data_IF_877370553789
#
_entry.id   IF_877370553789
#
_cell.length_a   1.000
_cell.length_b   1.000
_cell.length_c   1.000
_cell.angle_alpha   90.00
_cell.angle_beta   90.00
_cell.angle_gamma   90.00
#
_symmetry.space_group_name_H-M   'P 1'
#
loop_
_entity.id
_entity.type
_entity.pdbx_description
1 polymer ?
#
# COMPACT_ATOMS: atom_id res chain seq x y z
N UNK A 1 32.14 40.33 -39.86
CA UNK A 1 31.94 39.99 -38.50
C UNK A 1 32.30 38.71 -38.22
N UNK A 2 33.43 38.37 -37.45
CA UNK A 2 33.65 37.07 -37.18
C UNK A 2 32.63 36.49 -37.03
N UNK A 3 32.21 35.00 -37.44
CA UNK A 3 31.45 33.76 -36.64
C UNK A 3 31.74 32.86 -35.91
N UNK A 4 30.98 32.67 -35.03
CA UNK A 4 31.06 32.04 -33.74
C UNK A 4 32.17 30.85 -33.86
N UNK A 5 31.82 30.02 -35.65
CA UNK A 5 32.39 28.59 -36.43
C UNK A 5 33.42 29.18 -36.85
N UNK A 6 33.73 30.53 -36.64
CA UNK A 6 35.22 30.63 -37.08
C UNK A 6 36.41 30.75 -35.92
N UNK A 7 36.08 30.32 -34.97
CA UNK A 7 36.88 30.43 -33.99
C UNK A 7 37.20 29.10 -33.89
N UNK A 8 38.77 29.00 -33.62
CA UNK A 8 39.71 27.55 -33.34
C UNK A 8 38.61 26.50 -32.29
N UNK A 9 38.88 25.41 -33.23
CA UNK A 9 37.98 24.47 -32.25
C UNK A 9 38.39 24.19 -30.38
N UNK A 10 39.87 24.39 -29.99
CA UNK A 10 40.34 24.52 -28.74
C UNK A 10 39.53 25.91 -28.25
N UNK A 11 39.45 26.62 -28.53
CA UNK A 11 38.44 27.47 -28.09
C UNK A 11 37.17 27.48 -28.00
N UNK A 12 36.31 27.04 -28.90
CA UNK A 12 35.03 26.24 -29.21
C UNK A 12 35.07 25.22 -27.68
N UNK A 13 35.61 24.47 -27.54
CA UNK A 13 35.52 23.40 -26.54
C UNK A 13 35.71 24.05 -25.59
N UNK A 14 37.17 24.74 -24.78
CA UNK A 14 37.23 25.53 -23.59
C UNK A 14 35.75 26.77 -23.85
N UNK A 15 34.60 27.40 -24.45
CA UNK A 15 33.62 27.92 -24.32
C UNK A 15 32.78 27.14 -23.93
N UNK A 16 32.56 25.81 -24.42
CA UNK A 16 31.58 25.35 -24.30
C UNK A 16 31.87 24.04 -22.54
N UNK A 17 33.03 24.35 -22.26
CA UNK A 17 33.65 23.25 -20.96
C UNK A 17 33.12 24.36 -19.79
N UNK A 18 32.99 25.73 -20.47
CA UNK A 18 32.62 26.41 -19.21
C UNK A 18 30.82 27.11 -19.25
N UNK A 19 30.15 26.45 -20.11
CA UNK A 19 29.31 26.90 -20.25
C UNK A 19 28.10 25.86 -19.83
N UNK A 20 26.93 26.38 -19.57
CA UNK A 20 25.89 25.32 -18.34
C UNK A 20 25.54 24.33 -19.12
N UNK A 21 24.85 23.39 -19.11
CA UNK A 21 24.11 22.74 -20.35
C UNK A 21 23.13 22.91 -20.61
N UNK A 22 22.60 23.81 -20.57
CA UNK A 22 21.13 24.20 -21.00
C UNK A 22 21.71 25.24 -22.24
N UNK A 23 22.77 26.22 -22.25
CA UNK A 23 23.33 27.28 -23.02
C UNK A 23 24.31 25.87 -23.85
N UNK A 24 24.69 24.84 -23.98
CA UNK A 24 25.09 23.88 -25.13
C UNK A 24 24.32 23.46 -25.44
N UNK A 25 23.35 22.95 -25.30
CA UNK A 25 21.79 22.65 -25.81
C UNK A 25 21.64 23.31 -26.69
N UNK A 26 21.29 24.91 -26.10
CA UNK A 26 20.69 26.12 -27.11
C UNK A 26 21.91 26.04 -28.11
N UNK A 27 23.02 26.75 -28.17
CA UNK A 27 24.14 26.62 -28.98
C UNK A 27 24.47 25.42 -30.04
N UNK A 28 23.66 24.15 -29.95
CA UNK A 28 23.68 23.01 -30.99
C UNK A 28 21.94 23.35 -31.15
N UNK A 29 21.16 24.05 -31.41
CA UNK A 29 19.93 24.24 -32.11
C UNK A 29 20.52 25.28 -33.10
N UNK A 30 20.96 25.85 -32.97
CA UNK A 30 21.58 27.32 -33.62
C UNK A 30 22.14 27.15 -35.04
N UNK A 31 22.94 26.00 -35.57
CA UNK A 31 23.51 25.81 -36.75
C UNK A 31 23.98 24.74 -36.57
N UNK A 32 24.01 24.16 -38.05
CA UNK A 32 24.78 22.61 -38.24
C UNK A 32 25.90 22.28 -37.84
N UNK A 33 27.07 24.01 -37.97
CA UNK A 33 28.15 23.68 -38.05
C UNK A 33 28.41 23.33 -36.59
N UNK A 34 27.77 24.02 -35.39
CA UNK A 34 27.74 24.31 -33.41
C UNK A 34 27.52 22.89 -33.55
N UNK A 35 26.36 22.28 -34.08
CA UNK A 35 25.60 21.08 -33.78
C UNK A 35 26.69 19.73 -33.99
N UNK A 36 27.31 19.67 -35.69
CA UNK A 36 28.12 18.82 -35.35
C UNK A 36 29.34 18.87 -34.60
N UNK A 37 29.96 20.05 -34.35
CA UNK A 37 30.91 19.71 -33.32
C UNK A 37 30.80 19.57 -31.89
N UNK A 38 29.37 20.11 -31.41
CA UNK A 38 29.11 19.88 -30.64
C UNK A 38 28.96 18.35 -30.32
N UNK A 39 28.48 17.28 -30.91
CA UNK A 39 28.22 15.80 -31.07
C UNK A 39 29.18 15.14 -31.41
N UNK A 40 30.43 15.83 -32.05
CA UNK A 40 31.36 15.39 -32.05
C UNK A 40 32.71 15.52 -30.96
N UNK A 41 32.52 16.46 -30.10
CA UNK A 41 33.19 16.66 -28.56
C UNK A 41 32.99 15.75 -27.91
N UNK A 42 31.20 15.76 -27.92
CA UNK A 42 30.60 14.64 -27.00
C UNK A 42 31.26 15.21 -25.23
N UNK A 43 30.64 16.85 -24.66
CA UNK A 43 31.31 17.14 -24.05
C UNK A 43 30.57 16.55 -22.54
N UNK A 44 30.62 16.04 -21.24
CA UNK A 44 30.19 15.02 -20.16
C UNK A 44 29.18 16.03 -19.95
N UNK A 45 28.06 16.42 -20.16
CA UNK A 45 27.13 16.93 -19.06
C UNK A 45 27.26 16.61 -17.58
N UNK A 46 27.05 17.62 -16.53
CA UNK A 46 27.09 17.24 -15.10
C UNK A 46 25.45 17.47 -14.77
N UNK A 47 24.62 16.89 -15.60
CA UNK A 47 23.41 15.99 -14.92
C UNK A 47 23.32 15.04 -14.06
N UNK A 48 22.69 15.44 -13.13
CA UNK A 48 23.03 14.74 -11.86
C UNK A 48 21.77 13.59 -12.07
N UNK A 49 20.30 14.46 -11.71
CA UNK A 49 19.12 13.60 -12.06
C UNK A 49 18.48 13.74 -12.92
N UNK A 50 17.15 12.85 -13.10
CA UNK A 50 16.30 12.76 -14.71
C UNK A 50 15.29 12.34 -14.31
N UNK A 51 14.45 13.03 -14.35
CA UNK A 51 12.74 12.67 -13.99
C UNK A 51 11.90 12.69 -14.79
N UNK A 52 11.14 11.49 -15.46
CA UNK A 52 10.34 11.19 -16.81
C UNK A 52 9.28 10.98 -16.10
N UNK A 53 7.89 12.23 -16.39
CA UNK A 53 6.67 11.64 -15.88
C UNK A 53 5.87 11.82 -17.03
N UNK A 54 5.09 10.53 -17.06
CA UNK A 54 4.44 10.30 -18.61
C UNK A 54 3.00 10.13 -18.25
N UNK A 55 2.73 11.25 -18.68
CA UNK A 55 0.75 11.31 -18.82
C UNK A 55 0.19 10.95 -19.86
N UNK A 56 -1.16 10.79 -20.43
CA UNK A 56 -2.40 10.75 -21.84
C UNK A 56 -1.58 11.22 -22.28
N UNK A 57 -1.93 13.01 -22.29
CA UNK A 57 -1.90 14.01 -22.97
C UNK A 57 -0.22 14.39 -23.46
N UNK A 58 0.77 14.60 -22.50
CA UNK A 58 2.06 15.18 -21.88
C UNK A 58 2.65 14.39 -21.25
N UNK A 59 4.00 14.60 -21.64
CA UNK A 59 5.11 14.47 -20.72
C UNK A 59 6.15 15.35 -20.21
N UNK A 60 6.28 15.21 -18.83
CA UNK A 60 7.05 15.94 -18.04
C UNK A 60 8.71 15.52 -18.12
N UNK A 61 9.79 16.51 -19.00
CA UNK A 61 11.26 16.02 -18.44
C UNK A 61 11.83 16.92 -17.84
N UNK A 62 12.37 16.82 -16.52
CA UNK A 62 13.06 17.27 -15.44
C UNK A 62 13.96 16.81 -15.57
N UNK A 63 15.32 17.78 -15.60
CA UNK A 63 16.78 16.89 -14.72
C UNK A 63 17.50 18.34 -14.10
N UNK A 64 18.11 18.05 -13.17
CA UNK A 64 18.73 18.74 -12.49
C UNK A 64 20.35 18.78 -12.88
N UNK A 65 20.98 19.58 -13.38
CA UNK A 65 22.35 20.09 -14.03
C UNK A 65 22.79 20.97 -12.72
N UNK A 66 23.74 22.05 -13.00
CA UNK A 66 24.13 23.34 -12.65
C UNK A 66 23.16 23.72 -12.11
N UNK A 67 21.75 23.72 -12.80
CA UNK A 67 20.39 24.24 -12.77
C UNK A 67 19.28 23.23 -13.33
N UNK A 68 18.22 23.81 -12.55
CA UNK A 68 16.96 22.57 -13.41
C UNK A 68 16.80 23.14 -14.02
N UNK A 69 16.04 22.28 -15.36
CA UNK A 69 15.84 22.35 -16.09
C UNK A 69 14.26 21.47 -16.26
N UNK A 70 12.97 21.97 -16.72
CA UNK A 70 11.94 21.27 -17.31
C UNK A 70 11.36 21.91 -18.37
N UNK A 71 10.89 20.67 -19.03
CA UNK A 71 9.97 20.98 -20.33
C UNK A 71 8.80 19.70 -20.39
N UNK A 72 8.12 20.17 -20.41
CA UNK A 72 6.71 19.93 -21.23
C UNK A 72 6.84 19.36 -22.58
N UNK A 73 6.69 18.44 -23.17
CA UNK A 73 5.59 17.53 -24.55
C UNK A 73 4.92 17.78 -24.43
N UNK A 74 3.67 18.52 -25.29
CA UNK A 74 2.68 17.94 -25.45
C UNK A 74 1.82 18.24 -27.24
N UNK A 75 0.68 17.74 -27.46
CA UNK A 75 0.07 18.23 -28.71
C UNK A 75 0.74 17.27 -29.65
N UNK A 76 0.48 16.68 -30.70
CA UNK A 76 1.21 16.32 -32.33
C UNK A 76 2.30 15.59 -32.31
N UNK A 77 3.04 14.84 -32.50
CA UNK A 77 4.21 14.38 -32.18
C UNK A 77 5.14 14.49 -30.83
N UNK A 78 4.43 14.26 -29.86
CA UNK A 78 4.96 15.25 -28.49
C UNK A 78 6.22 13.56 -28.02
N UNK A 79 5.77 12.70 -28.32
CA UNK A 79 6.70 11.50 -27.85
C UNK A 79 8.04 11.18 -28.64
N UNK A 80 7.64 11.45 -30.13
CA UNK A 80 9.27 11.59 -30.99
C UNK A 80 10.36 12.92 -30.23
N UNK A 81 9.47 14.03 -30.01
CA UNK A 81 10.24 15.08 -29.51
C UNK A 81 11.14 14.96 -28.50
N UNK A 82 10.14 13.99 -27.50
CA UNK A 82 10.56 14.15 -26.31
C UNK A 82 11.49 12.65 -26.21
N UNK A 83 11.81 11.66 -26.85
CA UNK A 83 12.46 10.87 -27.38
C UNK A 83 14.17 11.46 -27.92
N UNK A 84 13.81 12.35 -29.17
CA UNK A 84 14.75 12.96 -29.97
C UNK A 84 15.87 13.35 -28.66
N UNK A 85 14.88 14.42 -27.28
CA UNK A 85 15.81 15.44 -26.29
C UNK A 85 16.21 14.41 -25.82
N UNK A 86 15.49 13.06 -25.18
CA UNK A 86 16.31 12.10 -24.23
C UNK A 86 17.54 11.74 -24.85
N UNK A 87 17.35 11.54 -26.18
CA UNK A 87 18.64 10.67 -26.69
C UNK A 87 19.76 11.37 -26.69
N UNK A 88 19.26 13.08 -26.89
CA UNK A 88 20.66 13.94 -26.87
C UNK A 88 21.11 14.10 -25.34
N UNK A 89 20.32 13.88 -24.66
CA UNK A 89 20.50 14.65 -23.22
C UNK A 89 21.31 13.09 -22.19
N UNK A 90 20.94 12.05 -22.74
CA UNK A 90 21.76 11.00 -22.67
C UNK A 90 22.89 11.02 -23.17
N UNK A 91 23.23 11.08 -24.41
CA UNK A 91 24.46 11.20 -25.43
C UNK A 91 25.62 11.77 -25.16
N UNK A 92 25.19 12.92 -23.94
CA UNK A 92 26.14 14.03 -22.98
C UNK A 92 26.31 13.21 -21.80
N UNK A 93 25.68 12.21 -21.28
CA UNK A 93 26.35 11.57 -19.91
C UNK A 93 26.89 10.29 -19.78
N UNK A 94 28.14 11.21 -19.32
CA UNK A 94 29.17 10.06 -19.02
C UNK A 94 29.33 9.73 -17.96
N UNK A 95 29.24 10.66 -16.57
CA UNK A 95 29.08 10.27 -15.25
C UNK A 95 27.81 9.80 -14.73
N UNK A 96 28.02 8.99 -13.90
CA UNK A 96 27.08 8.14 -13.05
C UNK A 96 26.24 9.40 -12.69
N UNK A 97 24.32 9.07 -12.98
CA UNK A 97 23.69 10.09 -11.83
C UNK A 97 23.18 9.41 -11.06
N UNK A 98 23.30 10.34 -10.33
CA UNK A 98 22.82 10.13 -8.77
C UNK A 98 21.19 9.99 -8.41
N UNK A 99 20.36 10.03 -9.47
CA UNK A 99 19.32 9.69 -9.38
C UNK A 99 18.30 9.42 -10.60
N UNK A 100 17.45 8.64 -11.44
CA UNK A 100 16.81 8.72 -12.31
C UNK A 100 14.95 7.92 -11.98
N UNK A 101 14.37 8.86 -12.07
CA UNK A 101 13.28 8.47 -12.03
C UNK A 101 12.44 8.36 -13.00
N UNK A 102 11.39 7.49 -13.43
CA UNK A 102 10.21 6.82 -15.02
C UNK A 102 9.19 6.76 -14.09
N UNK A 103 8.22 7.70 -13.76
CA UNK A 103 6.72 8.43 -13.73
C UNK A 103 5.52 7.97 -14.07
N UNK A 104 4.13 7.67 -13.82
CA UNK A 104 2.91 8.07 -14.48
C UNK A 104 1.85 8.49 -13.54
N UNK A 105 1.79 10.11 -14.87
CA UNK A 105 0.48 10.95 -14.38
C UNK A 105 -0.85 10.13 -14.28
N UNK A 106 -0.81 8.60 -12.88
CA UNK A 106 -2.04 8.37 -13.30
C UNK A 106 -3.00 8.70 -12.64
N UNK A 107 -3.96 9.02 -12.80
CA UNK A 107 -5.55 9.82 -12.59
C UNK A 107 -6.04 9.17 -12.62
N UNK A 108 -6.70 7.80 -13.52
CA UNK A 108 -7.77 7.08 -13.25
C UNK A 108 -7.93 5.92 -14.02
N UNK A 109 -8.62 5.00 -13.76
CA UNK A 109 -8.06 3.49 -14.34
C UNK A 109 -8.79 3.35 -15.61
N UNK A 110 -8.74 4.36 -16.70
CA UNK A 110 -9.33 4.33 -18.17
C UNK A 110 -7.46 5.02 -18.59
N UNK A 111 -6.81 5.45 -17.94
CA UNK A 111 -5.41 6.16 -18.44
C UNK A 111 -4.50 5.20 -18.77
N UNK A 112 -4.59 5.31 -20.62
CA UNK A 112 -3.49 4.62 -21.41
C UNK A 112 -2.62 5.25 -21.47
N UNK A 113 -0.79 4.63 -21.18
CA UNK A 113 0.40 5.15 -21.51
C UNK A 113 0.53 4.70 -22.37
N UNK A 114 2.00 5.61 -22.82
CA UNK A 114 2.31 4.90 -24.42
C UNK A 114 3.58 4.43 -23.87
N UNK A 115 3.74 3.12 -24.41
CA UNK A 115 5.19 1.84 -23.97
C UNK A 115 6.70 2.55 -23.93
N UNK A 116 7.14 2.04 -22.88
CA UNK A 116 9.01 2.37 -22.59
C UNK A 116 9.79 2.03 -23.87
N UNK A 117 8.86 0.77 -24.45
CA UNK A 117 10.15 0.52 -25.54
C UNK A 117 11.35 0.95 -26.04
N UNK A 118 10.46 2.74 -26.72
CA UNK A 118 11.20 3.57 -27.55
C UNK A 118 12.39 4.10 -26.66
N UNK A 119 12.33 3.53 -25.71
CA UNK A 119 13.23 4.15 -24.32
C UNK A 119 14.42 3.43 -24.27
N UNK A 120 14.18 1.99 -24.02
CA UNK A 120 15.07 1.13 -24.02
C UNK A 120 15.87 0.74 -25.56
N UNK A 121 15.37 1.20 -26.70
CA UNK A 121 16.07 1.76 -27.68
C UNK A 121 17.04 2.55 -27.59
N UNK A 122 16.60 3.69 -27.24
CA UNK A 122 17.75 4.81 -26.58
C UNK A 122 18.88 3.90 -26.09
N UNK A 123 18.64 3.52 -24.73
CA UNK A 123 19.35 3.04 -23.49
C UNK A 123 19.85 1.74 -24.27
N UNK A 124 19.74 1.28 -25.40
CA UNK A 124 20.31 0.04 -25.74
C UNK A 124 21.21 1.01 -26.89
N UNK A 125 21.42 1.53 -27.56
CA UNK A 125 22.48 2.25 -28.55
C UNK A 125 23.73 3.18 -27.87
N UNK A 126 23.47 2.95 -26.42
CA UNK A 126 24.47 3.89 -26.06
C UNK A 126 26.02 3.15 -25.68
N UNK A 127 26.76 3.35 -26.06
CA UNK A 127 27.98 3.00 -26.49
C UNK A 127 28.51 2.09 -25.04
N UNK A 128 28.15 3.09 -23.67
CA UNK A 128 28.20 2.78 -22.38
C UNK A 128 27.12 2.51 -21.22
N UNK A 129 26.46 1.59 -20.86
CA UNK A 129 25.39 1.49 -20.22
C UNK A 129 25.67 2.44 -19.38
N UNK A 130 24.04 3.40 -18.92
CA UNK A 130 23.63 4.46 -18.38
C UNK A 130 24.32 3.87 -16.97
N UNK A 131 25.12 4.56 -16.18
CA UNK A 131 25.20 4.32 -14.37
C UNK A 131 24.36 5.23 -13.94
N UNK A 132 23.66 4.91 -12.85
CA UNK A 132 22.53 5.46 -12.27
C UNK A 132 22.72 4.87 -10.93
N UNK A 133 23.13 5.62 -9.60
CA UNK A 133 22.81 5.54 -8.03
C UNK A 133 21.62 4.82 -7.27
N UNK A 134 20.64 5.62 -7.72
CA UNK A 134 19.50 5.62 -7.67
C UNK A 134 18.21 5.47 -8.87
N UNK A 135 17.70 4.24 -8.76
CA UNK A 135 16.75 4.10 -10.02
C UNK A 135 15.66 3.74 -9.57
N UNK A 136 14.74 4.74 -9.83
CA UNK A 136 12.99 4.95 -9.53
C UNK A 136 11.99 4.57 -11.03
N UNK A 137 11.34 3.40 -10.60
CA UNK A 137 9.87 2.82 -12.14
C UNK A 137 9.35 3.16 -11.29
N UNK A 138 7.94 3.63 -11.45
CA UNK A 138 6.84 3.35 -11.54
C UNK A 138 6.46 2.20 -12.67
N UNK A 139 5.67 0.87 -12.25
CA UNK A 139 5.67 -0.02 -13.86
C UNK A 139 3.74 -0.40 -13.14
N UNK A 140 3.41 -1.35 -14.22
CA UNK A 140 2.48 -1.78 -14.33
C UNK A 140 2.24 -3.41 -14.48
N UNK A 141 3.40 -3.73 -15.19
CA UNK A 141 3.86 -5.02 -15.02
C UNK A 141 5.62 -5.11 -15.16
N UNK A 142 5.98 -6.77 -15.35
CA UNK A 142 7.33 -6.24 -15.48
C UNK A 142 8.04 -6.53 -16.77
N UNK A 143 7.54 -6.25 -18.00
CA UNK A 143 8.16 -5.66 -19.10
C UNK A 143 8.40 -4.04 -19.15
N UNK A 144 7.82 -2.94 -18.12
CA UNK A 144 8.11 -1.83 -18.18
C UNK A 144 9.42 -1.89 -17.22
N UNK A 145 10.20 -3.12 -16.35
CA UNK A 145 11.43 -3.01 -16.07
C UNK A 145 12.33 -3.60 -16.91
N UNK A 146 11.88 -4.51 -18.02
CA UNK A 146 12.49 -5.05 -18.83
C UNK A 146 12.74 -3.81 -19.80
N UNK A 147 12.09 -2.93 -20.08
CA UNK A 147 12.74 -1.85 -20.92
C UNK A 147 13.74 -1.04 -20.68
N UNK A 148 14.05 -1.42 -19.16
CA UNK A 148 14.74 -0.03 -18.72
C UNK A 148 16.12 -0.83 -18.18
N UNK A 149 15.50 -1.58 -16.96
CA UNK A 149 16.77 -2.14 -16.21
C UNK A 149 17.85 -3.08 -16.84
N UNK A 150 17.93 -3.78 -17.76
CA UNK A 150 18.57 -4.61 -18.20
C UNK A 150 20.08 -3.63 -19.19
N UNK A 151 19.22 -2.24 -19.54
CA UNK A 151 20.72 -1.17 -20.24
C UNK A 151 20.92 0.04 -18.78
N UNK A 152 20.72 -0.03 -18.01
CA UNK A 152 21.17 0.72 -16.86
C UNK A 152 22.16 0.16 -15.59
N UNK A 153 23.07 0.37 -15.04
CA UNK A 153 24.04 0.02 -13.96
C UNK A 153 23.66 0.87 -12.93
N UNK A 154 22.63 -0.06 -11.90
CA UNK A 154 22.11 0.57 -10.23
C UNK A 154 22.88 -0.16 -9.01
N UNK A 155 22.98 0.97 -8.12
CA UNK A 155 23.33 0.12 -6.72
C UNK A 155 21.45 -0.08 -5.88
N UNK A 156 20.64 0.91 -6.18
CA UNK A 156 19.52 0.89 -5.79
C UNK A 156 18.51 0.82 -6.36
N UNK A 157 17.80 0.16 -6.62
CA UNK A 157 16.28 -0.24 -7.18
C UNK A 157 15.01 0.24 -6.48
N UNK A 158 14.15 1.15 -7.00
CA UNK A 158 12.90 1.57 -6.50
C UNK A 158 12.05 1.08 -7.48
N UNK A 159 10.99 0.23 -6.52
CA UNK A 159 9.45 -0.12 -7.81
C UNK A 159 8.67 -0.04 -6.97
N UNK A 160 7.41 0.92 -7.77
CA UNK A 160 6.31 1.47 -7.40
C UNK A 160 5.24 1.19 -8.45
N UNK A 161 3.94 0.72 -8.27
CA UNK A 161 2.57 0.61 -8.35
C UNK A 161 2.21 2.41 -8.68
N UNK A 162 1.91 2.58 -9.79
CA UNK A 162 1.24 3.94 -10.11
C UNK A 162 -0.04 4.07 -9.32
N UNK A 163 -0.76 2.92 -9.71
CA UNK A 163 -2.66 2.87 -9.04
C UNK A 163 -2.31 3.00 -7.94
N UNK A 164 -0.94 2.83 -6.92
CA UNK A 164 -1.31 2.77 -5.65
C UNK A 164 -2.03 1.62 -4.54
N UNK A 165 -1.85 0.38 -5.84
CA UNK A 165 -2.81 -0.83 -5.31
C UNK A 165 -1.69 -1.83 -5.32
N UNK A 166 -1.96 -2.75 -4.13
CA UNK A 166 -1.27 -3.95 -3.97
C UNK A 166 -1.95 -4.81 -4.83
N UNK A 167 -1.28 -4.56 -6.30
CA UNK A 167 -1.62 -5.54 -7.48
C UNK A 167 -0.61 -6.59 -7.18
N UNK A 168 -0.67 -8.28 -7.82
CA UNK A 168 0.27 -9.10 -8.01
C UNK A 168 1.45 -8.38 -9.14
N UNK A 169 2.68 -8.80 -8.88
CA UNK A 169 3.36 -8.28 -9.76
C UNK A 169 4.69 -9.74 -9.71
N UNK A 170 4.52 -10.29 -11.07
CA UNK A 170 5.57 -11.20 -11.68
C UNK A 170 6.82 -10.80 -11.83
N UNK A 171 8.36 -11.41 -11.51
CA UNK A 171 9.71 -10.40 -11.79
C UNK A 171 10.24 -11.66 -12.45
N UNK A 172 9.52 -12.80 -12.94
CA UNK A 172 10.44 -14.08 -13.27
C UNK A 172 11.48 -13.77 -13.58
N UNK A 173 11.24 -13.14 -14.89
CA UNK A 173 12.34 -12.52 -16.13
C UNK A 173 13.37 -11.54 -15.27
N UNK A 174 13.12 -10.41 -14.26
CA UNK A 174 13.78 -9.64 -14.15
C UNK A 174 14.76 -10.31 -13.23
N UNK A 175 14.24 -11.30 -11.63
CA UNK A 175 15.62 -11.50 -10.74
C UNK A 175 16.45 -12.60 -11.79
N UNK A 176 16.63 -12.54 -12.92
CA UNK A 176 17.79 -13.73 -13.29
C UNK A 176 19.05 -12.18 -14.41
N UNK A 177 18.09 -11.37 -13.98
CA UNK A 177 19.39 -9.89 -14.48
C UNK A 177 20.48 -10.27 -13.41
N UNK A 178 21.37 -9.21 -14.31
CA UNK A 178 23.00 -9.26 -13.90
C UNK A 178 22.66 -8.09 -12.91
N UNK A 179 21.75 -6.71 -13.27
CA UNK A 179 21.99 -5.76 -13.08
C UNK A 179 20.78 -5.72 -11.80
N UNK A 180 20.33 -7.15 -11.59
CA UNK A 180 19.12 -7.23 -10.30
C UNK A 180 19.94 -8.33 -9.15
N UNK A 181 20.70 -8.85 -9.62
CA UNK A 181 21.86 -9.81 -8.75
C UNK A 181 22.68 -8.85 -8.12
N UNK A 182 23.32 -7.83 -8.83
CA UNK A 182 24.54 -7.06 -8.53
C UNK A 182 24.26 -5.43 -7.87
N UNK A 183 22.69 -5.16 -7.69
CA UNK A 183 22.44 -4.19 -6.61
C UNK A 183 22.35 -4.72 -5.65
N UNK A 184 22.49 -2.88 -5.04
CA UNK A 184 22.96 -3.63 -3.18
C UNK A 184 21.18 -2.98 -2.44
N UNK A 185 20.05 -2.20 -2.92
CA UNK A 185 18.89 -2.17 -1.99
C UNK A 185 17.80 -2.47 -2.96
N UNK A 186 16.75 -3.03 -2.77
CA UNK A 186 15.44 -3.23 -3.28
C UNK A 186 14.10 -2.72 -2.22
N UNK A 187 13.62 -2.02 -3.08
CA UNK A 187 12.46 -1.25 -2.74
C UNK A 187 11.22 -1.35 -3.52
N UNK A 188 10.30 -2.27 -3.16
CA UNK A 188 8.78 -2.91 -3.92
C UNK A 188 8.12 -2.16 -3.36
N UNK A 189 7.09 -1.36 -3.74
CA UNK A 189 5.80 -0.95 -2.91
C UNK A 189 5.04 -1.09 -4.11
N UNK A 190 3.50 -1.08 -3.20
CA UNK A 190 2.26 -1.59 -3.52
C UNK A 190 2.23 -2.05 -4.70
N UNK A 191 3.28 -3.40 -4.61
CA UNK A 191 2.50 -5.02 -5.21
C UNK A 191 2.73 -6.04 -3.84
N UNK A 192 2.38 -6.99 -4.47
CA UNK A 192 2.55 -8.27 -3.37
C UNK A 192 3.37 -9.44 -4.95
N UNK A 193 4.74 -9.49 -4.12
CA UNK A 193 5.65 -10.49 -5.22
C UNK A 193 4.96 -11.80 -5.12
N UNK A 194 5.72 -12.63 -5.81
CA UNK A 194 4.81 -14.24 -5.74
C UNK A 194 6.51 -15.17 -5.78
N UNK A 195 7.56 -14.23 -5.72
CA UNK A 195 8.79 -15.27 -6.18
C UNK A 195 9.53 -15.13 -4.59
N UNK A 196 10.18 -16.19 -4.63
CA UNK A 196 10.78 -16.61 -3.64
C UNK A 196 11.67 -15.81 -3.14
N UNK A 197 11.19 -15.49 -1.96
CA UNK A 197 12.24 -14.54 -0.76
C UNK A 197 13.99 -14.93 -1.68
N UNK A 198 14.53 -16.17 -1.22
CA UNK A 198 15.71 -16.36 -2.03
C UNK A 198 16.36 -15.93 -3.44
N UNK A 199 15.27 -15.39 -4.00
CA UNK A 199 16.06 -13.95 -5.18
C UNK A 199 16.10 -12.28 -4.28
N UNK A 200 16.04 -12.36 -3.10
CA UNK A 200 15.79 -10.99 -2.84
C UNK A 200 17.28 -11.05 -1.62
N UNK A 201 17.87 -12.21 -1.41
CA UNK A 201 19.14 -12.61 -0.71
C UNK A 201 20.49 -11.67 -0.86
N UNK A 202 20.33 -10.90 -1.85
CA UNK A 202 21.77 -10.75 -2.66
C UNK A 202 22.05 -8.95 -2.42
N UNK A 203 20.73 -8.70 -1.59
CA UNK A 203 20.46 -7.21 -1.06
C UNK A 203 21.20 -7.17 0.10
N UNK A 204 21.43 -5.63 0.39
CA UNK A 204 21.43 -5.34 1.82
C UNK A 204 20.80 -4.38 2.34
N UNK A 205 19.30 -3.76 1.08
CA UNK A 205 18.57 -3.58 1.86
C UNK A 205 17.03 -3.60 1.39
N UNK A 206 16.19 -4.04 1.54
CA UNK A 206 15.18 -5.20 0.95
C UNK A 206 13.75 -4.34 2.04
N UNK A 207 12.70 -3.70 1.11
CA UNK A 207 11.78 -3.24 1.54
C UNK A 207 10.51 -4.38 0.35
N UNK A 208 10.15 -5.42 0.38
CA UNK A 208 8.90 -6.12 -0.66
C UNK A 208 8.11 -6.95 0.37
N UNK A 209 6.71 -6.94 -0.31
CA UNK A 209 5.82 -7.17 0.40
C UNK A 209 5.24 -8.70 -0.90
N UNK A 210 5.55 -9.80 0.00
CA UNK A 210 4.92 -11.38 -0.47
C UNK A 210 3.78 -11.93 -0.27
N UNK A 211 2.85 -12.47 -0.93
CA UNK A 211 1.73 -13.28 -0.95
C UNK A 211 1.94 -14.44 0.36
N UNK A 212 2.62 -14.81 0.60
CA UNK A 212 2.84 -16.01 1.52
C UNK A 212 4.55 -16.28 2.01
N UNK A 213 4.37 -16.29 3.21
CA UNK A 213 5.82 -16.63 3.79
C UNK A 213 5.59 -17.98 5.21
N UNK A 214 6.69 -18.86 5.04
CA UNK A 214 6.90 -20.02 5.81
C UNK A 214 7.51 -19.67 7.29
N UNK A 215 7.06 -20.35 8.00
CA UNK A 215 8.30 -20.52 9.42
C UNK A 215 9.53 -21.31 8.85
N UNK A 216 10.24 -21.50 7.95
CA UNK A 216 11.02 -21.91 7.21
C UNK A 216 11.89 -20.66 6.58
N UNK A 217 11.48 -19.41 5.90
CA UNK A 217 11.49 -18.42 5.83
C UNK A 217 11.90 -17.40 6.80
N UNK A 218 11.14 -17.28 7.97
CA UNK A 218 11.33 -16.46 9.11
C UNK A 218 12.10 -17.28 9.54
N UNK A 219 12.55 -18.67 9.90
CA UNK A 219 14.00 -18.75 10.90
C UNK A 219 14.85 -18.69 9.60
N UNK A 220 14.67 -18.20 8.40
CA UNK A 220 16.04 -18.10 7.52
C UNK A 220 16.58 -16.91 7.37
N UNK A 221 15.60 -15.80 8.27
CA UNK A 221 15.59 -14.57 8.50
C UNK A 221 15.74 -14.14 9.40
N UNK A 222 15.88 -14.85 10.80
CA UNK A 222 16.13 -14.91 11.89
C UNK A 222 17.66 -15.15 12.72
N UNK A 223 17.89 -16.46 11.93
CA UNK A 223 19.69 -17.17 12.11
C UNK A 223 20.24 -16.49 11.57
N UNK A 224 20.37 -15.48 11.32
CA UNK A 224 21.87 -14.19 11.12
C UNK A 224 22.86 -14.63 11.39
N UNK A 225 22.51 -14.90 12.97
CA UNK A 225 23.47 -15.20 14.32
C UNK A 225 24.21 -16.56 14.58
N UNK A 226 23.65 -17.59 14.04
CA UNK A 226 23.75 -19.00 14.16
C UNK A 226 24.07 -20.38 13.67
N UNK A 227 23.71 -20.48 12.58
CA UNK A 227 24.20 -21.27 11.77
C UNK A 227 25.26 -21.66 11.19
N UNK A 228 26.04 -22.40 12.21
CA UNK A 228 27.80 -23.05 12.33
C UNK A 228 27.61 -24.56 11.64
N UNK A 229 26.61 -25.00 11.06
CA UNK A 229 26.31 -26.13 10.43
C UNK A 229 25.45 -25.92 9.07
N UNK A 230 26.16 -25.72 8.38
CA UNK A 230 25.91 -26.38 6.76
C UNK A 230 26.80 -25.60 5.80
N UNK A 231 28.02 -26.58 5.29
CA UNK A 231 28.85 -26.48 4.63
C UNK A 231 28.83 -25.51 3.37
N UNK A 232 28.05 -25.58 2.69
CA UNK A 232 27.79 -24.64 1.73
C UNK A 232 26.81 -22.97 1.79
N UNK A 233 25.74 -23.13 3.01
CA UNK A 233 25.61 -22.09 3.36
C UNK A 233 26.18 -20.90 4.63
N UNK A 234 27.49 -21.60 4.95
CA UNK A 234 28.44 -20.42 5.85
C UNK A 234 29.24 -19.61 5.13
N UNK A 235 29.22 -19.94 3.64
CA UNK A 235 30.41 -19.11 2.83
C UNK A 235 29.48 -18.05 2.42
N UNK A 236 28.10 -18.21 2.60
CA UNK A 236 27.19 -16.98 1.70
C UNK A 236 26.87 -16.09 2.59
N UNK A 237 26.74 -16.43 4.31
CA UNK A 237 26.33 -15.06 5.17
C UNK A 237 27.40 -14.60 5.27
N UNK A 238 28.74 -15.05 5.83
CA UNK A 238 30.10 -14.52 6.18
C UNK A 238 30.17 -13.22 5.53
N UNK A 239 29.59 -13.28 4.07
CA UNK A 239 30.02 -11.85 3.49
C UNK A 239 28.82 -10.71 3.35
N UNK A 240 27.51 -11.05 3.90
CA UNK A 240 26.55 -10.21 3.79
C UNK A 240 26.83 -9.37 5.62
N UNK A 241 27.13 -10.43 6.17
CA UNK A 241 27.77 -10.10 7.44
C UNK A 241 29.15 -9.17 7.67
N UNK A 242 30.25 -9.33 6.57
CA UNK A 242 31.70 -8.77 6.93
C UNK A 242 30.88 -7.11 5.92
N UNK A 243 29.94 -7.35 5.15
CA UNK A 243 29.88 -6.29 4.08
C UNK A 243 29.17 -5.25 5.55
N UNK A 244 29.64 -4.02 6.01
CA UNK A 244 29.78 -2.81 6.75
C UNK A 244 28.20 -2.46 6.57
N UNK A 245 27.43 -2.70 5.23
CA UNK A 245 26.44 -2.15 5.34
C UNK A 245 25.16 -2.48 4.69
N UNK A 246 24.95 -3.87 5.32
CA UNK A 246 23.34 -4.45 5.37
C UNK A 246 22.74 -3.80 6.30
N UNK A 247 21.37 -2.95 6.52
CA UNK A 247 21.28 -2.18 6.75
C UNK A 247 20.08 -2.22 7.89
N UNK A 248 18.71 -2.84 6.89
CA UNK A 248 17.46 -3.27 7.58
C UNK A 248 16.85 -4.06 6.37
N UNK A 249 15.81 -4.82 7.20
CA UNK A 249 15.34 -6.20 6.29
C UNK A 249 13.91 -5.91 6.47
N UNK A 250 12.84 -5.48 5.68
CA UNK A 250 11.02 -5.45 6.38
C UNK A 250 10.53 -6.02 5.28
N UNK A 251 9.79 -7.02 5.49
CA UNK A 251 9.02 -7.90 4.78
C UNK A 251 7.49 -7.88 5.10
N UNK A 252 6.95 -7.40 3.82
CA UNK A 252 5.63 -7.25 4.92
C UNK A 252 4.77 -8.64 3.83
N UNK A 253 3.56 -8.92 4.53
CA UNK A 253 2.90 -10.21 3.65
C UNK A 253 1.63 -10.52 4.65
N UNK A 254 1.25 -11.44 3.33
CA UNK A 254 -0.47 -11.77 3.08
C UNK A 254 -1.06 -12.65 3.86
N UNK A 255 0.08 -13.67 3.94
CA UNK A 255 -0.62 -14.82 4.67
C UNK A 255 1.08 -15.64 5.52
N UNK A 256 0.78 -16.31 6.73
CA UNK A 256 1.98 -17.18 7.83
C UNK A 256 1.60 -17.79 8.14
N UNK A 257 2.38 -18.94 7.14
CA UNK A 257 1.83 -20.30 6.93
C UNK A 257 2.42 -21.42 8.83
N UNK A 258 1.48 -21.41 9.31
CA UNK A 258 2.10 -22.20 10.96
C UNK A 258 2.11 -21.36 11.77
N UNK A 259 1.55 -20.35 11.72
CA UNK A 259 1.56 -18.77 12.72
C UNK A 259 1.51 -19.41 14.34
N UNK A 260 0.91 -20.29 14.96
CA UNK A 260 0.12 -20.70 16.16
C UNK A 260 1.76 -20.72 16.61
N UNK A 261 2.90 -20.97 15.97
CA UNK A 261 4.51 -21.49 16.54
C UNK A 261 5.61 -20.14 16.24
N UNK A 262 4.74 -19.51 15.75
CA UNK A 262 5.66 -18.10 15.61
C UNK A 262 6.24 -17.81 16.64
N UNK A 263 5.35 -17.75 17.85
CA UNK A 263 6.02 -17.57 19.69
C UNK A 263 7.32 -18.28 19.70
N UNK A 264 7.20 -19.27 19.48
CA UNK A 264 8.14 -20.27 19.58
C UNK A 264 8.97 -20.55 18.67
N UNK A 265 9.39 -19.96 17.77
CA UNK A 265 10.60 -19.77 16.66
C UNK A 265 10.99 -18.16 17.00
N UNK A 266 10.41 -17.21 17.19
CA UNK A 266 10.60 -15.26 17.46
C UNK A 266 11.37 -15.16 19.03
N UNK A 267 10.46 -16.30 19.47
CA UNK A 267 10.62 -15.71 20.95
C UNK A 267 9.45 -14.75 21.38
N UNK A 268 9.27 -14.31 22.59
CA UNK A 268 7.95 -13.34 22.97
C UNK A 268 7.70 -12.06 22.87
N UNK A 269 7.05 -11.53 22.37
CA UNK A 269 6.92 -9.68 22.12
C UNK A 269 7.80 -9.01 22.69
N UNK A 270 8.18 -7.93 22.44
CA UNK A 270 8.64 -6.67 23.42
C UNK A 270 8.04 -5.76 23.67
N UNK A 271 7.42 -5.71 24.90
CA UNK A 271 6.12 -5.02 25.60
C UNK A 271 6.08 -3.75 24.69
N UNK A 272 6.90 -3.32 24.22
CA UNK A 272 6.67 -1.89 23.46
C UNK A 272 6.28 -1.54 22.13
N UNK A 273 6.84 -2.71 21.21
CA UNK A 273 6.37 -2.74 19.76
C UNK A 273 5.12 -3.94 19.62
N UNK A 274 4.01 -2.75 19.81
CA UNK A 274 2.71 -2.72 19.32
C UNK A 274 2.29 -3.41 17.87
N UNK A 275 3.47 -4.11 17.23
CA UNK A 275 2.63 -3.92 16.03
C UNK A 275 3.82 -4.69 15.13
N UNK A 276 4.73 -4.60 15.48
CA UNK A 276 5.88 -6.03 14.53
C UNK A 276 6.45 -6.55 15.66
N UNK A 277 6.98 -7.87 15.03
CA UNK A 277 7.95 -8.56 15.86
C UNK A 277 9.58 -7.91 15.11
N UNK A 278 10.42 -7.33 16.21
CA UNK A 278 11.71 -6.69 15.83
C UNK A 278 12.69 -7.54 16.68
N UNK A 279 13.36 -7.99 15.03
CA UNK A 279 14.63 -8.79 15.34
C UNK A 279 15.76 -8.20 15.56
N UNK A 280 16.64 -7.56 16.71
CA UNK A 280 17.74 -7.42 16.53
C UNK A 280 18.81 -8.38 15.80
N UNK A 281 19.50 -7.98 15.28
CA UNK A 281 21.00 -8.07 14.64
C UNK A 281 22.31 -7.44 15.47
N UNK A 282 23.19 -8.31 16.20
CA UNK A 282 24.47 -7.60 16.34
C UNK A 282 24.87 -6.86 16.14
N UNK A 283 24.65 -5.55 15.90
CA UNK A 283 25.47 -4.46 15.46
C UNK A 283 24.33 -3.10 15.26
N UNK A 284 23.20 -3.03 15.88
CA UNK A 284 22.50 -1.83 15.89
C UNK A 284 21.56 -2.08 14.64
N UNK A 285 21.33 -3.32 13.72
CA UNK A 285 20.35 -3.53 13.00
C UNK A 285 19.81 -4.03 13.38
N UNK A 286 18.25 -4.05 12.63
CA UNK A 286 16.79 -4.81 12.76
C UNK A 286 16.47 -5.78 11.74
N UNK A 287 15.74 -6.79 12.20
CA UNK A 287 14.59 -7.78 10.68
C UNK A 287 13.35 -6.93 11.67
N UNK A 288 12.49 -6.52 10.41
CA UNK A 288 10.77 -5.66 11.38
C UNK A 288 9.78 -6.60 10.23
N UNK A 289 9.13 -7.17 10.67
CA UNK A 289 8.08 -8.16 10.45
C UNK A 289 6.79 -7.77 10.66
N UNK A 290 6.30 -6.93 9.70
CA UNK A 290 4.98 -6.51 10.16
C UNK A 290 3.93 -6.94 9.74
N UNK A 291 3.21 -7.57 11.04
CA UNK A 291 2.26 -8.48 11.45
C UNK A 291 0.99 -8.13 11.35
N UNK A 292 0.56 -6.69 11.02
CA UNK A 292 -0.55 -5.97 10.79
C UNK A 292 -1.70 -6.67 9.96
N UNK A 293 -0.91 -6.95 8.26
CA UNK A 293 -1.07 -7.49 7.33
C UNK A 293 -2.12 -8.74 7.81
N UNK A 294 -1.64 -9.57 8.47
CA UNK A 294 -2.37 -10.91 8.65
C UNK A 294 -3.37 -11.16 9.14
N UNK A 295 -3.62 -10.07 10.20
CA UNK A 295 -4.57 -10.16 11.19
C UNK A 295 -5.62 -9.57 10.53
N UNK A 296 -5.73 -8.56 9.18
CA UNK A 296 -6.75 -8.28 8.60
C UNK A 296 -6.72 -8.55 7.13
N UNK A 297 -5.65 -9.16 5.91
CA UNK A 297 -6.11 -10.26 5.09
C UNK A 297 -6.64 -11.36 5.14
N UNK A 298 -6.97 -12.23 6.08
CA UNK A 298 -7.98 -13.45 5.59
C UNK A 298 -9.21 -13.03 5.81
N UNK A 299 -9.88 -11.43 5.81
CA UNK A 299 -11.43 -10.97 5.78
C UNK A 299 -11.73 -10.40 4.83
N UNK A 300 -10.56 -9.38 4.50
CA UNK A 300 -11.24 -8.46 3.29
C UNK A 300 -10.08 -7.34 3.31
N UNK A 301 -9.60 -7.56 1.54
CA UNK A 301 -8.53 -6.75 0.63
C UNK A 301 -9.13 -5.18 1.30
N UNK A 302 -10.41 -4.35 1.23
CA UNK A 302 -10.68 -3.29 1.35
C UNK A 302 -10.82 -2.66 2.94
N UNK A 303 -10.55 -3.50 4.18
CA UNK A 303 -10.75 -3.58 5.01
C UNK A 303 -9.30 -3.10 5.91
N UNK A 304 -8.34 -3.82 5.37
CA UNK A 304 -6.73 -3.54 4.51
C UNK A 304 -6.40 -2.09 4.24
N UNK A 305 -7.32 -1.47 3.56
CA UNK A 305 -6.78 -0.37 2.96
C UNK A 305 -7.19 0.96 3.96
N UNK A 306 -8.66 0.32 4.61
CA UNK A 306 -9.10 1.30 5.76
C UNK A 306 -8.03 1.46 6.66
N UNK A 307 -7.71 0.54 7.30
CA UNK A 307 -6.50 0.61 8.13
C UNK A 307 -5.01 1.15 8.13
N UNK A 308 -4.89 1.13 7.01
CA UNK A 308 -3.56 1.93 6.74
C UNK A 308 -3.39 3.23 6.15
N UNK A 309 -5.12 3.60 5.13
CA UNK A 309 -5.19 4.36 5.17
C UNK A 309 -5.90 5.11 6.33
N UNK A 310 -6.14 5.34 7.16
CA UNK A 310 -7.15 5.77 8.49
C UNK A 310 -6.08 5.65 9.90
N UNK A 311 -5.06 4.76 9.71
CA UNK A 311 -4.48 4.72 11.10
C UNK A 311 -5.42 4.85 12.49
N UNK A 312 -5.67 3.75 12.88
CA UNK A 312 -7.09 3.52 13.86
C UNK A 312 -6.98 4.44 15.42
N UNK A 313 -6.65 5.38 15.32
CA UNK A 313 -7.28 6.30 16.23
C UNK A 313 -9.05 6.03 16.54
N UNK A 314 -9.48 5.20 16.51
CA UNK A 314 -10.95 4.73 16.20
C UNK A 314 -11.89 5.40 17.20
N UNK A 315 -12.21 6.92 16.50
CA UNK A 315 -13.55 7.67 16.83
C UNK A 315 -14.28 7.71 15.82
N UNK A 316 -14.98 5.95 15.67
CA UNK A 316 -16.28 5.87 14.92
C UNK A 316 -17.05 6.21 15.56
N UNK A 317 -17.68 6.81 14.87
CA UNK A 317 -19.42 8.03 15.44
C UNK A 317 -20.60 6.99 15.21
N UNK A 318 -20.72 6.99 13.51
CA UNK A 318 -21.38 5.73 13.16
C UNK A 318 -21.28 4.61 12.55
N UNK A 319 -21.76 3.38 12.95
CA UNK A 319 -21.50 2.69 12.35
C UNK A 319 -23.24 1.95 11.77
N UNK A 320 -22.80 1.38 10.54
CA UNK A 320 -24.12 0.88 10.23
C UNK A 320 -23.90 -0.96 9.44
N UNK A 321 -24.81 -2.00 10.39
CA UNK A 321 -24.26 -2.87 9.72
C UNK A 321 -25.67 -3.80 8.82
N UNK A 322 -25.34 -3.84 7.81
CA UNK A 322 -26.81 -4.19 6.91
C UNK A 322 -26.56 -5.41 6.15
N UNK A 323 -27.67 -6.96 7.02
CA UNK A 323 -27.69 -8.34 5.98
C UNK A 323 -29.00 -8.24 5.71
N UNK A 324 -28.57 -8.60 4.08
CA UNK A 324 -29.73 -8.77 3.52
C UNK A 324 -29.76 -10.70 3.00
N UNK A 325 -30.77 -11.05 2.66
CA UNK A 325 -30.83 -12.28 1.60
C UNK A 325 -29.77 -12.72 0.88
N UNK A 326 -28.81 -11.75 0.02
CA UNK A 326 -28.08 -12.62 -0.71
C UNK A 326 -26.98 -11.33 -0.84
N UNK A 327 -26.76 -10.77 0.24
CA UNK A 327 -25.48 -9.87 0.76
C UNK A 327 -25.41 -9.19 1.95
N UNK A 328 -23.64 -8.83 2.58
CA UNK A 328 -23.57 -8.32 3.66
C UNK A 328 -22.69 -6.98 2.98
N UNK A 329 -23.25 -6.10 3.74
CA UNK A 329 -22.97 -4.55 3.29
C UNK A 329 -22.42 -3.80 4.97
N UNK A 330 -21.33 -2.98 5.16
CA UNK A 330 -21.19 -2.34 6.39
C UNK A 330 -21.24 -0.84 5.90
N UNK A 331 -21.14 0.03 6.60
CA UNK A 331 -21.37 1.37 6.45
C UNK A 331 -20.60 1.96 7.64
N UNK A 332 -19.18 2.71 7.66
CA UNK A 332 -18.46 3.77 8.80
C UNK A 332 -18.42 5.11 8.47
N UNK A 333 -18.58 5.96 9.61
CA UNK A 333 -18.52 7.13 9.55
C UNK A 333 -17.82 8.03 10.48
N UNK A 334 -16.99 8.67 10.49
CA UNK A 334 -16.46 9.70 11.44
C UNK A 334 -17.13 11.05 11.13
N UNK A 335 -17.70 11.86 12.09
CA UNK A 335 -18.70 12.78 12.13
C UNK A 335 -19.90 12.95 10.63
N UNK A 336 -19.06 13.94 9.97
CA UNK A 336 -19.77 14.34 8.34
C UNK A 336 -19.29 13.30 6.95
N UNK A 337 -18.15 13.22 7.33
CA UNK A 337 -17.31 12.05 6.13
C UNK A 337 -18.17 10.46 6.28
N UNK A 338 -18.21 10.19 5.02
CA UNK A 338 -18.44 8.79 4.33
C UNK A 338 -16.59 8.30 4.95
N UNK A 339 -16.47 7.34 5.57
CA UNK A 339 -15.34 6.40 5.53
C UNK A 339 -15.28 5.47 4.75
N UNK A 340 -16.71 5.13 4.90
CA UNK A 340 -16.00 3.32 4.04
C UNK A 340 -17.65 2.72 3.81
N UNK A 341 -17.87 2.21 2.34
CA UNK A 341 -18.89 1.19 2.08
C UNK A 341 -18.55 -0.23 1.59
N UNK A 342 -18.32 -1.36 2.57
CA UNK A 342 -19.08 -3.05 1.69
C UNK A 342 -19.93 -3.17 1.40
N UNK A 343 -19.98 -4.10 0.46
CA UNK A 343 -21.07 -4.67 0.11
C UNK A 343 -20.34 -6.36 -0.65
N UNK A 344 -21.01 -7.48 -0.25
CA UNK A 344 -20.77 -8.71 -0.75
C UNK A 344 -21.87 -9.60 -0.90
N UNK A 345 -21.70 -10.58 -1.73
CA UNK A 345 -22.64 -11.21 -1.93
C UNK A 345 -22.51 -12.74 -0.57
N UNK A 346 -23.62 -12.99 0.03
CA UNK A 346 -23.53 -14.00 1.25
C UNK A 346 -22.79 -15.37 1.36
N UNK A 347 -22.11 -15.41 1.87
CA UNK A 347 -21.48 -16.86 2.34
C UNK A 347 -21.21 -17.11 3.50
N UNK A 348 -21.69 -18.57 3.91
CA UNK A 348 -21.85 -19.05 5.51
C UNK A 348 -20.05 -18.81 6.06
N UNK A 349 -19.20 -19.26 5.36
CA UNK A 349 -17.39 -19.08 5.74
C UNK A 349 -17.44 -17.35 5.91
N UNK A 350 -17.53 -16.74 4.84
CA UNK A 350 -17.54 -15.48 5.53
C UNK A 350 -18.53 -14.66 6.67
N UNK A 351 -19.45 -15.21 7.10
CA UNK A 351 -20.25 -14.46 8.34
C UNK A 351 -19.31 -14.65 9.60
N UNK A 352 -18.27 -15.83 9.36
CA UNK A 352 -17.53 -16.31 10.60
C UNK A 352 -16.08 -15.56 10.81
N UNK A 353 -15.97 -15.62 9.32
CA UNK A 353 -14.43 -14.66 9.29
C UNK A 353 -14.89 -12.31 9.71
N UNK A 354 -15.92 -12.13 9.19
CA UNK A 354 -16.57 -11.28 9.54
C UNK A 354 -16.83 -10.85 10.77
N UNK A 355 -17.21 -11.78 11.52
CA UNK A 355 -17.91 -11.34 13.44
C UNK A 355 -16.07 -11.01 14.04
N UNK A 356 -14.75 -12.32 13.72
CA UNK A 356 -13.95 -11.68 14.08
C UNK A 356 -13.28 -10.50 13.89
N UNK A 357 -13.75 -9.80 12.27
CA UNK A 357 -12.75 -8.38 12.05
C UNK A 357 -14.16 -7.18 12.92
N UNK A 358 -15.25 -7.92 13.10
CA UNK A 358 -16.03 -7.00 13.69
C UNK A 358 -15.10 -6.69 15.05
N UNK A 359 -15.04 -8.17 15.82
CA UNK A 359 -14.65 -8.41 17.33
C UNK A 359 -13.10 -7.52 17.42
N UNK A 360 -12.05 -7.71 16.49
CA UNK A 360 -11.09 -6.39 16.55
C UNK A 360 -10.75 -4.96 16.36
N UNK A 361 -12.14 -4.68 15.20
CA UNK A 361 -12.41 -3.20 15.34
C UNK A 361 -13.04 -2.71 17.00
N UNK A 362 -13.69 -3.61 16.89
CA UNK A 362 -14.55 -3.21 18.71
C UNK A 362 -13.67 -3.12 19.56
N UNK A 363 -12.38 -3.93 19.80
CA UNK A 363 -11.48 -3.71 20.68
C UNK A 363 -10.58 -2.64 20.83
N UNK A 364 -10.34 -1.57 19.59
CA UNK A 364 -9.99 -1.02 19.50
C UNK A 364 -11.03 0.65 19.95
N UNK A 365 -11.97 0.55 19.72
CA UNK A 365 -13.48 1.27 20.03
C UNK A 365 -13.38 1.73 21.38
N UNK A 366 -12.79 2.93 21.98
CA UNK A 366 -12.64 3.30 23.35
C UNK A 366 -13.58 4.46 23.53
N UNK A 367 -14.19 5.20 22.29
CA UNK A 367 -15.16 6.56 22.46
C UNK A 367 -16.59 5.65 22.09
N UNK A 368 -17.44 6.83 22.37
CA UNK A 368 -19.05 6.48 22.26
C UNK A 368 -19.18 6.60 20.92
N UNK A 369 -19.94 4.88 20.31
CA UNK A 369 -20.46 5.39 19.21
C UNK A 369 -21.75 6.33 18.88
N UNK A 370 -21.97 7.13 18.40
CA UNK A 370 -23.01 8.38 18.38
C UNK A 370 -24.62 7.63 17.74
N UNK A 371 -24.38 6.70 17.11
CA UNK A 371 -25.30 5.94 16.13
C UNK A 371 -25.17 4.22 15.60
N UNK A 372 -25.14 3.52 16.01
CA UNK A 372 -25.19 2.16 15.47
C UNK A 372 -26.66 1.41 14.82
N UNK A 373 -26.81 0.90 13.85
CA UNK A 373 -28.08 0.59 12.71
C UNK A 373 -28.16 -0.52 12.52
N UNK A 374 -28.46 -1.43 13.18
CA UNK A 374 -28.37 -2.95 12.77
C UNK A 374 -29.62 -3.61 11.89
N UNK A 375 -29.35 -3.91 10.72
CA UNK A 375 -30.79 -4.21 9.61
C UNK A 375 -30.13 -5.52 9.25
N UNK A 376 -31.05 -6.44 9.71
CA UNK A 376 -31.00 -7.93 9.76
C UNK A 376 -32.28 -9.15 8.88
N UNK A 377 -32.00 -8.47 7.62
CA UNK A 377 -33.53 -9.50 7.13
C UNK A 377 -32.77 -10.68 6.40
N UNK A 378 -32.66 -11.36 6.96
CA UNK A 378 -32.14 -12.80 6.52
C UNK A 378 -32.82 -14.21 7.56
N UNK A 379 -32.81 -15.54 6.50
CA UNK A 379 -33.38 -16.24 6.98
C UNK A 379 -32.30 -17.06 8.21
N UNK A 380 -31.26 -16.63 8.44
CA UNK A 380 -30.04 -17.22 9.52
C UNK A 380 -30.18 -16.14 10.44
N UNK A 381 -31.34 -15.15 10.82
CA UNK A 381 -30.48 -14.12 11.88
C UNK A 381 -30.73 -14.46 12.86
N UNK A 382 -31.54 -15.94 13.86
CA UNK A 382 -30.48 -16.06 14.72
C UNK A 382 -29.58 -16.51 15.10
N UNK A 383 -28.82 -17.08 14.30
CA UNK A 383 -27.38 -17.42 14.30
C UNK A 383 -25.93 -16.32 14.06
N UNK A 384 -26.58 -14.98 13.19
CA UNK A 384 -25.75 -14.14 13.34
C UNK A 384 -25.88 -13.34 14.49
N UNK A 385 -27.39 -13.06 15.26
CA UNK A 385 -27.57 -12.15 16.24
C UNK A 385 -26.97 -13.29 17.81
N UNK A 386 -26.64 -14.37 17.57
CA UNK A 386 -26.10 -15.38 18.58
C UNK A 386 -24.94 -15.06 18.67
N UNK A 387 -23.60 -15.07 17.30
CA UNK A 387 -22.63 -14.81 17.47
C UNK A 387 -22.42 -13.38 17.77
N UNK A 388 -23.06 -12.44 17.65
CA UNK A 388 -23.19 -11.00 17.76
C UNK A 388 -23.03 -10.60 19.05
N UNK A 389 -23.84 -11.52 19.55
CA UNK A 389 -24.35 -11.58 21.21
C UNK A 389 -22.79 -12.28 22.04
N UNK A 390 -21.99 -13.58 21.59
CA UNK A 390 -21.20 -14.33 22.20
C UNK A 390 -19.93 -12.73 21.71
N UNK A 391 -19.43 -12.08 20.69
CA UNK A 391 -18.65 -10.92 20.57
C UNK A 391 -18.97 -9.97 21.59
N UNK A 392 -19.92 -9.50 21.78
CA UNK A 392 -20.24 -8.24 22.15
C UNK A 392 -20.51 -8.70 23.99
N UNK A 393 -20.07 -10.14 24.32
CA UNK A 393 -19.89 -10.43 25.99
C UNK A 393 -18.73 -10.75 25.90
N UNK A 394 -17.44 -11.74 24.98
CA UNK A 394 -16.30 -11.49 24.98
C UNK A 394 -15.74 -10.33 24.87
N UNK A 395 -16.26 -9.24 25.30
CA UNK A 395 -15.01 -7.49 25.33
C UNK A 395 -14.70 -7.53 26.61
N UNK A 396 -13.65 -7.10 26.68
CA UNK A 396 -13.54 -6.84 27.76
C UNK A 396 -14.16 -5.73 28.56
N UNK A 397 -14.78 -4.75 27.76
CA UNK A 397 -15.61 -3.45 28.58
C UNK A 397 -17.17 -3.41 27.81
N UNK A 398 -18.47 -3.47 28.11
CA UNK A 398 -19.51 -2.98 27.35
C UNK A 398 -19.31 -1.97 26.41
N UNK A 399 -19.64 -1.89 25.26
CA UNK A 399 -19.56 -0.74 23.78
C UNK A 399 -20.64 0.32 24.65
N UNK A 400 -19.88 1.04 24.22
CA UNK A 400 -20.53 2.69 24.59
C UNK A 400 -21.27 3.00 23.55
N UNK A 401 -22.81 3.35 23.16
CA UNK A 401 -23.56 3.60 22.05
C UNK A 401 -24.85 4.64 22.53
N UNK A 402 -24.68 5.61 21.80
CA UNK A 402 -25.50 6.48 22.47
C UNK A 402 -26.78 6.55 21.74
N UNK A 403 -26.80 6.06 20.54
CA UNK A 403 -28.17 6.33 19.75
C UNK A 403 -28.22 4.56 18.87
N UNK A 404 -29.01 3.60 19.16
CA UNK A 404 -29.28 2.46 18.43
C UNK A 404 -30.10 2.34 17.26
N UNK A 405 -30.71 1.42 16.31
CA UNK A 405 -31.72 1.86 16.03
C UNK A 405 -31.51 0.11 15.19
N UNK A 406 -32.32 -0.65 15.20
CA UNK A 406 -32.21 -2.01 14.90
C UNK A 406 -33.36 -2.33 13.94
N UNK A 407 -33.56 -3.03 12.81
CA UNK A 407 -34.35 -3.94 12.41
C UNK A 407 -34.78 -5.16 13.27
N UNK A 408 -35.86 -5.87 13.10
CA UNK A 408 -35.49 -6.73 14.35
C UNK A 408 -37.45 -7.81 14.08
N UNK A 409 -37.64 -9.19 14.47
CA UNK A 409 -38.51 -9.90 14.00
C UNK A 409 -38.88 -10.18 15.02
N UNK A 410 -38.50 -10.18 16.35
CA UNK A 410 -38.86 -10.54 18.05
C UNK A 410 -38.03 -10.27 18.85
N UNK A 411 -38.28 -10.69 20.23
CA UNK A 411 -37.52 -9.53 21.14
C UNK A 411 -35.88 -10.21 21.46
N UNK A 412 -35.75 -11.21 21.14
CA UNK A 412 -34.45 -11.85 21.22
C UNK A 412 -33.27 -11.02 20.76
N UNK A 413 -33.69 -11.04 19.21
CA UNK A 413 -33.08 -9.94 18.87
C UNK A 413 -32.93 -8.45 19.28
N UNK A 414 -33.10 -8.10 20.22
CA UNK A 414 -33.34 -6.96 20.49
C UNK A 414 -32.30 -7.30 21.92
N UNK A 415 -32.80 -8.18 23.08
CA UNK A 415 -32.09 -8.41 24.12
C UNK A 415 -30.41 -8.93 24.05
N UNK A 416 -30.28 -9.91 22.75
CA UNK A 416 -29.11 -10.22 22.54
C UNK A 416 -28.24 -9.01 22.01
N UNK A 417 -28.35 -7.64 21.81
CA UNK A 417 -27.70 -6.83 21.83
C UNK A 417 -27.78 -5.75 22.55
N UNK A 418 -29.00 -5.21 22.95
CA UNK A 418 -28.92 -4.14 24.04
C UNK A 418 -28.32 -4.67 25.53
N UNK A 419 -28.29 -5.57 26.07
CA UNK A 419 -27.89 -6.54 27.13
C UNK A 419 -26.40 -6.22 27.22
N UNK A 420 -25.65 -6.18 26.12
CA UNK A 420 -24.14 -5.89 26.42
C UNK A 420 -24.00 -4.42 25.90
N UNK A 421 -24.44 -3.95 25.90
CA UNK A 421 -23.87 -2.46 25.59
C UNK A 421 -23.94 -1.82 27.17
N UNK A 422 -23.13 -0.75 27.08
CA UNK A 422 -22.51 0.09 28.19
C UNK A 422 -23.85 1.12 28.87
N UNK A 423 -24.24 0.62 29.91
CA UNK A 423 -25.28 0.81 30.77
C UNK A 423 -24.99 2.56 30.76
N UNK A 424 -26.18 3.56 31.00
CA UNK A 424 -26.10 4.87 31.29
C UNK A 424 -25.74 5.56 29.99
N UNK A 425 -25.08 4.88 28.93
CA UNK A 425 -24.76 5.63 27.72
C UNK A 425 -26.04 5.85 26.41
N UNK A 426 -26.49 4.43 26.45
CA UNK A 426 -27.71 4.35 25.66
C UNK A 426 -28.61 5.78 25.88
N UNK A 427 -28.97 7.02 24.94
CA UNK A 427 -29.70 7.67 25.23
C UNK A 427 -30.91 7.25 24.29
N UNK A 428 -30.91 6.75 22.91
CA UNK A 428 -32.03 6.49 22.34
C UNK A 428 -31.67 5.11 22.00
N UNK A 429 -33.12 4.53 21.04
CA UNK A 429 -33.15 3.63 21.14
C UNK A 429 -34.32 3.43 20.21
N UNK A 430 -34.27 2.86 18.73
CA UNK A 430 -35.71 2.82 17.61
C UNK A 430 -35.58 1.25 17.49
N UNK A 431 -36.49 0.70 17.55
CA UNK A 431 -36.75 -0.46 16.81
C UNK A 431 -37.72 -0.42 15.56
N UNK A 432 -37.58 -1.66 14.93
CA UNK A 432 -38.40 -1.36 13.14
C UNK A 432 -38.41 -2.60 12.58
N UNK A 433 -39.86 -2.87 13.14
CA UNK A 433 -40.29 -4.60 12.44
C UNK A 433 -39.95 -4.79 11.11
N UNK A 434 -39.15 -6.07 10.42
CA UNK A 434 -38.38 -6.34 9.41
C UNK A 434 -38.99 -7.34 8.50
N UNK A 435 -40.49 -7.72 9.62
CA UNK A 435 -41.26 -8.52 8.62
C UNK A 435 -42.35 -7.82 7.72
N UNK A 436 -43.20 -8.27 7.04
CA UNK A 436 -44.16 -8.20 5.86
C UNK A 436 -45.61 -8.52 6.49
N UNK A 437 -45.66 -8.78 7.96
CA UNK A 437 -47.30 -9.01 8.80
C UNK A 437 -47.24 -7.69 9.82
N UNK A 438 -48.42 -7.61 10.06
CA UNK A 438 -48.77 -6.50 10.88
C UNK A 438 -48.78 -7.38 12.71
N UNK A 439 -47.78 -8.20 12.98
CA UNK A 439 -47.69 -8.61 13.81
C UNK A 439 -47.42 -7.15 15.20
N UNK A 440 -47.88 -7.44 16.28
CA UNK A 440 -47.20 -6.24 17.42
C UNK A 440 -45.95 -6.93 18.02
N UNK A 441 -44.80 -6.35 18.32
CA UNK A 441 -43.64 -6.76 18.65
C UNK A 441 -44.06 -7.26 20.43
N UNK A 442 -43.97 -8.17 20.73
CA UNK A 442 -43.83 -8.23 21.97
C UNK A 442 -42.39 -7.93 22.97
N UNK A 443 -42.49 -7.18 23.36
CA UNK A 443 -41.65 -6.46 24.82
C UNK A 443 -41.52 -6.83 25.65
N UNK A 444 -42.34 -8.11 26.16
CA UNK A 444 -42.13 -7.98 27.57
C UNK A 444 -40.86 -8.48 28.17
N UNK A 445 -40.14 -8.27 29.25
CA UNK A 445 -39.17 -8.55 29.67
C UNK A 445 -37.90 -7.53 29.09
N UNK A 446 -38.17 -6.90 27.81
CA UNK A 446 -36.86 -6.14 27.79
C UNK A 446 -36.52 -4.52 28.60
N UNK A 447 -38.08 -4.28 29.07
CA UNK A 447 -38.06 -2.75 30.12
C UNK A 447 -37.62 -3.39 31.33
N UNK A 448 -36.96 -4.71 31.51
CA UNK A 448 -36.29 -5.01 32.62
C UNK A 448 -34.49 -4.30 32.45
N UNK A 449 -34.42 -4.26 31.56
CA UNK A 449 -32.95 -4.37 31.20
C UNK A 449 -32.66 -2.60 31.55
N UNK A 450 -31.40 -2.33 32.47
CA UNK A 450 -30.41 -1.25 32.82
C UNK A 450 -30.57 -0.22 31.61
N UNK A 451 -30.20 -0.74 30.65
CA UNK A 451 -30.05 -0.34 29.38
C UNK A 451 -31.33 0.52 28.62
N UNK A 452 -32.40 -0.41 28.96
CA UNK A 452 -33.30 0.44 28.65
C UNK A 452 -33.98 1.26 29.15
N UNK A 453 -34.07 1.02 30.44
CA UNK A 453 -34.97 1.86 31.74
C UNK A 453 -34.04 3.28 31.36
N UNK A 454 -32.66 3.63 31.22
CA UNK A 454 -31.96 4.70 31.22
C UNK A 454 -32.12 5.35 29.49
N UNK A 455 -32.60 5.00 28.70
CA UNK A 455 -32.57 5.57 27.30
C UNK A 455 -33.74 6.74 27.50
N UNK A 456 -33.24 8.14 26.88
CA UNK A 456 -34.01 9.16 27.39
C UNK A 456 -35.35 9.09 25.96
N UNK A 457 -34.78 8.77 24.81
CA UNK A 457 -36.27 8.40 23.61
C UNK A 457 -36.53 7.04 23.58
N UNK A 458 -37.37 6.55 23.30
CA UNK A 458 -38.20 5.22 22.97
C UNK A 458 -38.84 5.59 21.78
N UNK A 459 -37.92 5.49 20.29
CA UNK A 459 -38.89 5.67 18.93
C UNK A 459 -39.54 4.47 18.34
N UNK A 460 -40.92 4.19 18.70
CA UNK A 460 -41.52 3.23 17.77
C UNK A 460 -42.35 3.41 16.94
N UNK A 461 -41.95 4.01 15.97
CA UNK A 461 -42.71 4.61 14.93
C UNK A 461 -43.39 3.34 13.96
N UNK A 462 -43.28 2.01 13.99
CA UNK A 462 -43.95 1.03 13.30
C UNK A 462 -44.53 -0.25 14.03
N UNK A 463 -45.43 0.58 15.13
CA UNK A 463 -45.72 -1.27 16.24
C UNK A 463 -46.99 -0.43 16.72
N UNK A 464 -48.54 -1.44 17.13
CA UNK A 464 -49.09 -1.30 17.94
C UNK A 464 -48.48 -2.49 19.08
N UNK A 465 -48.15 -1.72 20.22
CA UNK A 465 -47.27 -1.93 21.34
C UNK A 465 -48.71 -2.95 22.63
N UNK A 466 -48.24 -3.88 22.69
CA UNK A 466 -49.24 -4.49 23.72
C UNK A 466 -48.20 -4.22 24.68
N UNK A 467 -48.37 -3.57 25.96
CA UNK A 467 -47.17 -3.19 27.22
C UNK A 467 -48.29 -4.17 27.73
N UNK A 468 -48.22 -4.46 29.24
CA UNK A 468 -48.69 -4.31 30.28
C UNK A 468 -48.41 -2.68 30.97
N UNK A 469 -49.47 -1.81 31.31
CA UNK A 469 -49.87 -0.60 31.68
C UNK A 469 -48.05 -0.29 32.70
N UNK A 470 -47.40 -1.40 32.82
CA UNK A 470 -46.65 -0.69 34.21
C UNK A 470 -45.03 0.21 33.47
N UNK A 471 -45.17 0.49 32.23
CA UNK A 471 -43.68 0.48 31.09
C UNK A 471 -44.28 2.05 30.49
N UNK A 472 -44.88 2.73 30.70
CA UNK A 472 -45.13 4.11 29.87
C UNK A 472 -44.89 5.49 31.38
#
# INVERSE_FOLDING_TARGET
MSSLTSLPDIVLTNILDNSDFKSILTLRHTCHDLRNFIDDVKLSSNVRSIHISIGTESINLVFYAEIRFSKIYKEGTFYERFLTDLAIILSFQKAPLEYMEVSYDYRHPTDQFISLEEISRILKCRPRSLSVNHLRLEIFNQEDVMFVLPFITTEKINISNPKRKHDVLELNNVVELDQWKQAKEIDIRNFTIVESLNHFLNFDDIFVQVETISLEDVVMMKDVSHLSFCIQLSYFFQKCLQSSTTSSIRIDFDELVDRNRLEEVLGPKRPHSWKNWFIPIEKNFGVSIDLLNLTLRVTCHAFYDFINEIKPSSNVQKMRIRIRKQSISFVFYAETRFLWKYNKKWDPEFLSLFLKDLEFILSFQRTTIQFLDIICQCKRRNEIFEKLCELLKNRPRPLPVKSLRMEVFDRQDVIQVVLFLKSGELQKIEVVNAGDKEYALDLNGIGELDQWKLAMEIDNHSFLIMAPEAYF
#
